data_IF_924816409581
#
_entry.id   IF_924816409581
#
_cell.length_a   1.000
_cell.length_b   1.000
_cell.length_c   1.000
_cell.angle_alpha   90.00
_cell.angle_beta   90.00
_cell.angle_gamma   90.00
#
_symmetry.space_group_name_H-M   'P 1'
#
loop_
_entity.id
_entity.type
_entity.pdbx_description
1 polymer ?
#
# COMPACT_ATOMS: atom_id res chain seq x y z
N UNK A 1 -16.60 18.64 26.30
CA UNK A 1 -15.55 17.42 26.01
C UNK A 1 -14.39 17.87 25.82
N UNK A 2 -13.65 19.13 26.50
CA UNK A 2 -12.63 19.08 26.21
C UNK A 2 -11.54 19.37 27.46
N UNK A 3 -11.91 18.86 28.57
CA UNK A 3 -11.32 17.82 29.97
C UNK A 3 -10.37 17.11 29.85
N UNK A 4 -10.41 15.84 28.68
CA UNK A 4 -10.01 15.11 28.45
C UNK A 4 -8.12 15.74 28.03
N UNK A 5 -7.97 16.74 27.74
CA UNK A 5 -6.90 16.95 27.31
C UNK A 5 -5.86 18.12 28.24
N UNK A 6 -6.45 18.33 29.77
CA UNK A 6 -6.03 18.77 30.55
C UNK A 6 -5.46 17.69 31.50
N UNK A 7 -5.77 16.24 31.46
CA UNK A 7 -5.56 15.31 32.36
C UNK A 7 -4.21 14.33 31.23
N UNK A 8 -4.86 14.53 29.88
CA UNK A 8 -3.75 14.02 29.31
C UNK A 8 -3.04 15.19 28.14
N UNK A 9 -1.54 14.66 28.46
CA UNK A 9 -0.60 15.94 27.37
C UNK A 9 -1.23 15.26 25.88
N UNK A 10 -1.33 16.25 25.34
CA UNK A 10 -1.86 16.26 24.08
C UNK A 10 -0.54 16.27 23.25
N UNK A 11 0.73 16.74 22.92
CA UNK A 11 1.48 15.68 22.35
C UNK A 11 1.59 14.75 22.78
N UNK A 12 1.98 13.94 23.51
CA UNK A 12 1.96 12.61 23.49
C UNK A 12 0.61 11.47 23.38
N UNK A 13 -0.37 12.18 23.10
CA UNK A 13 -1.61 11.29 22.83
C UNK A 13 -1.25 11.57 21.27
N UNK A 14 -1.14 12.69 20.86
CA UNK A 14 -0.72 12.32 19.24
C UNK A 14 -0.08 11.47 18.42
N UNK A 15 1.49 11.48 19.63
CA UNK A 15 2.50 10.36 19.14
C UNK A 15 2.32 9.49 19.42
N UNK A 16 1.54 9.32 20.64
CA UNK A 16 0.88 7.77 20.47
C UNK A 16 0.05 7.07 19.02
N UNK A 17 -0.96 7.82 18.75
CA UNK A 17 -1.84 7.51 17.98
C UNK A 17 -0.94 7.01 16.96
N UNK A 18 -0.73 8.40 16.24
CA UNK A 18 0.92 8.27 15.61
C UNK A 18 1.65 6.68 15.32
N UNK A 19 2.43 6.44 16.30
CA UNK A 19 3.17 5.38 16.34
C UNK A 19 2.35 4.14 16.28
N UNK A 20 1.28 4.42 17.28
CA UNK A 20 0.20 2.68 17.20
C UNK A 20 -0.90 2.80 15.28
N UNK A 21 -1.18 3.85 14.93
CA UNK A 21 -1.44 3.88 13.84
C UNK A 21 -0.72 3.16 12.39
N UNK A 22 0.73 4.32 12.13
CA UNK A 22 1.75 3.97 11.10
C UNK A 22 1.91 2.41 11.20
N UNK A 23 2.19 1.84 12.10
CA UNK A 23 3.01 0.42 12.04
C UNK A 23 1.36 -0.61 11.59
N UNK A 24 0.39 -0.19 12.44
CA UNK A 24 -1.08 -0.93 12.77
C UNK A 24 -1.26 -1.28 11.16
N UNK A 25 -1.54 -0.24 10.35
CA UNK A 25 -1.65 0.65 8.87
C UNK A 25 -0.28 -0.67 7.72
N UNK A 26 0.69 -0.28 8.50
CA UNK A 26 1.78 -0.92 7.42
C UNK A 26 1.44 -2.33 7.76
N UNK A 27 1.39 -3.23 8.81
CA UNK A 27 1.17 -4.46 8.94
C UNK A 27 -0.20 -5.03 8.47
N UNK A 28 -1.19 -4.21 8.27
CA UNK A 28 -2.30 -4.62 7.19
C UNK A 28 -1.93 -4.73 5.94
N UNK A 29 -1.25 -3.90 5.45
CA UNK A 29 -0.52 -4.11 3.82
C UNK A 29 -0.18 -4.88 3.87
N UNK A 30 1.37 -5.33 4.50
CA UNK A 30 1.92 -6.69 4.38
C UNK A 30 1.57 -7.66 4.55
N UNK A 31 0.65 -7.55 5.65
CA UNK A 31 -0.38 -9.12 5.39
C UNK A 31 -1.31 -9.29 4.20
N UNK A 32 -1.83 -8.55 3.38
CA UNK A 32 -2.47 -8.23 2.03
C UNK A 32 -1.57 -8.90 0.79
N UNK A 33 -0.19 -8.14 1.17
CA UNK A 33 1.43 -8.63 0.08
C UNK A 33 1.49 -9.87 0.41
N UNK A 34 1.65 -10.68 1.48
CA UNK A 34 1.80 -11.68 2.23
C UNK A 34 0.80 -13.11 1.37
N UNK A 35 -0.08 -12.41 1.03
CA UNK A 35 -0.97 -13.30 0.64
C UNK A 35 -1.28 -13.65 -1.27
N UNK A 36 -1.43 -14.53 -1.46
CA UNK A 36 -0.85 -14.98 -3.07
C UNK A 36 -2.60 -14.37 -3.57
N UNK A 37 -3.33 -14.50 -3.54
CA UNK A 37 -4.33 -13.76 -4.11
C UNK A 37 -4.30 -12.28 -3.95
N UNK A 38 -4.64 -11.78 -2.60
CA UNK A 38 -4.65 -10.25 -2.81
C UNK A 38 -2.94 -9.34 -2.96
N UNK A 39 -1.85 -10.14 -3.47
CA UNK A 39 -0.91 -9.72 -3.24
C UNK A 39 -1.16 -8.57 -4.86
N UNK A 40 -1.64 -7.30 -5.06
CA UNK A 40 -1.63 -7.25 -5.93
C UNK A 40 -0.13 -6.48 -6.56
N UNK A 41 0.67 -6.74 -6.23
CA UNK A 41 2.00 -6.92 -6.37
C UNK A 41 2.11 -7.75 -7.76
N UNK A 42 1.50 -8.90 -7.80
CA UNK A 42 1.73 -10.20 -8.38
C UNK A 42 0.51 -10.41 -9.26
N UNK A 43 -0.63 -10.01 -8.78
CA UNK A 43 -1.98 -10.23 -9.73
C UNK A 43 -1.51 -9.75 -11.04
N UNK A 44 -0.57 -9.20 -11.73
CA UNK A 44 -0.59 -9.31 -13.54
C UNK A 44 -1.59 -8.21 -13.74
N UNK A 45 -2.06 -7.81 -12.79
CA UNK A 45 -3.19 -6.30 -13.44
C UNK A 45 -2.94 -5.16 -13.03
N UNK A 46 -3.29 -4.22 -13.44
CA UNK A 46 -3.57 -4.13 -15.01
C UNK A 46 -1.88 -4.78 -15.74
N UNK A 47 -2.15 -5.23 -16.97
CA UNK A 47 -1.03 -5.88 -17.31
C UNK A 47 0.13 -4.90 -17.31
N UNK A 48 0.81 -5.35 -17.11
CA UNK A 48 2.65 -4.83 -17.13
C UNK A 48 2.94 -4.15 -18.06
N UNK A 49 2.62 -2.94 -17.80
CA UNK A 49 3.34 -1.84 -18.78
C UNK A 49 4.63 -2.44 -19.93
N UNK A 50 5.39 -3.21 -19.70
CA UNK A 50 6.30 -4.03 -20.58
C UNK A 50 5.96 -5.19 -21.18
N UNK A 51 4.20 -5.80 -20.61
CA UNK A 51 4.16 -6.65 -21.56
C UNK A 51 3.10 -6.15 -22.09
N UNK A 52 2.51 -5.10 -22.00
CA UNK A 52 1.44 -4.24 -22.79
C UNK A 52 2.04 -3.42 -24.11
N UNK A 53 3.43 -2.95 -23.72
CA UNK A 53 4.08 -2.62 -24.46
C UNK A 53 4.92 -3.86 -25.33
N UNK A 54 5.35 -4.64 -25.14
CA UNK A 54 5.16 -5.98 -26.11
C UNK A 54 4.18 -6.17 -26.86
N UNK A 55 2.86 -6.77 -26.53
CA UNK A 55 1.67 -6.89 -27.70
C UNK A 55 1.64 -5.96 -28.21
N UNK A 56 1.98 -4.63 -28.17
CA UNK A 56 1.48 -3.20 -28.97
C UNK A 56 2.79 -3.50 -29.88
N UNK A 57 4.29 -3.66 -29.47
CA UNK A 57 5.39 -3.92 -30.36
C UNK A 57 5.40 -5.14 -31.27
N UNK A 58 4.78 -6.04 -31.12
CA UNK A 58 4.35 -7.69 -31.79
C UNK A 58 3.38 -7.38 -32.46
N UNK A 59 2.34 -6.35 -32.52
CA UNK A 59 1.14 -6.37 -33.22
C UNK A 59 1.96 -5.15 -34.31
N UNK A 60 2.87 -4.39 -34.24
CA UNK A 60 3.63 -3.67 -34.95
C UNK A 60 5.04 -4.19 -36.13
N UNK A 61 4.88 -5.51 -35.67
CA UNK A 61 5.82 -6.35 -36.54
C UNK A 61 6.88 -6.63 -36.07
N UNK A 62 7.39 -5.22 -35.24
CA UNK A 62 9.10 -4.86 -34.72
C UNK A 62 9.90 -6.17 -34.11
N UNK A 63 11.25 -6.81 -34.31
CA UNK A 63 11.64 -7.49 -33.52
C UNK A 63 12.29 -6.72 -32.21
N UNK A 64 12.56 -7.76 -31.38
CA UNK A 64 12.38 -7.56 -29.62
C UNK A 64 13.38 -6.45 -29.17
#
# INVERSE_FOLDING_TARGET
>A
MYKLWQILDPRQVLIGITVFLIPLGLLIHFLLLATEDLNWHEDGRPIPFKAAAAYERAQEGLPY
#
